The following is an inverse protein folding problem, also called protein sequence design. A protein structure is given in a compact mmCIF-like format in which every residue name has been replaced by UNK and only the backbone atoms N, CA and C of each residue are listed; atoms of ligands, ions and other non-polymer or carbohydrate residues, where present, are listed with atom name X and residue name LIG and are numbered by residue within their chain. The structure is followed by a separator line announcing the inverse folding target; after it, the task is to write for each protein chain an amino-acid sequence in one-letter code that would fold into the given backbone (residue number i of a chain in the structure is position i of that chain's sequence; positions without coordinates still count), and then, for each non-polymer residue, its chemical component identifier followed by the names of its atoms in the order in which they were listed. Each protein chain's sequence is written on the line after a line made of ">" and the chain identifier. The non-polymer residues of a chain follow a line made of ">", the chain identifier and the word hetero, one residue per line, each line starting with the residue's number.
data_IF_827475388292
#
_entry.id   IF_827475388292
#
_cell.length_a   1.000
_cell.length_b   1.000
_cell.length_c   1.000
_cell.angle_alpha   90.00
_cell.angle_beta   90.00
_cell.angle_gamma   90.00
#
_symmetry.space_group_name_H-M   'P 1'
#
loop_
_entity.id
_entity.type
_entity.pdbx_description
1 polymer ?
#
# COMPACT_ATOMS: atom_id res chain seq x y z
N UNK A 1 26.84 4.02 -0.23
CA UNK A 1 26.23 3.97 0.49
C UNK A 1 24.61 3.93 0.48
N UNK A 2 24.12 3.02 1.74
CA UNK A 2 22.83 3.02 1.94
C UNK A 2 22.16 4.31 2.16
N UNK A 3 20.58 4.16 1.51
CA UNK A 3 19.85 5.22 1.66
C UNK A 3 19.42 4.23 2.96
N UNK A 4 19.39 5.89 4.05
CA UNK A 4 18.89 5.26 5.18
C UNK A 4 17.32 5.99 5.62
N UNK A 5 16.09 4.75 5.72
CA UNK A 5 15.06 5.06 6.21
C UNK A 5 14.53 5.17 7.71
N UNK A 6 14.05 6.49 7.84
CA UNK A 6 13.69 6.40 9.50
C UNK A 6 12.22 6.65 9.45
N UNK A 7 11.40 5.71 10.30
CA UNK A 7 9.88 6.10 10.40
C UNK A 7 10.05 5.87 12.13
N UNK A 8 9.08 7.04 12.85
CA UNK A 8 9.35 7.38 14.10
C UNK A 8 7.62 7.31 14.62
N UNK A 9 7.47 7.27 16.01
CA UNK A 9 6.23 7.63 16.67
C UNK A 9 6.19 9.26 16.82
N UNK A 10 5.71 9.80 17.92
CA UNK A 10 5.98 10.71 18.39
C UNK A 10 6.48 10.89 19.31
N UNK A 11 7.80 11.15 18.61
CA UNK A 11 9.03 11.42 19.61
C UNK A 11 10.16 11.98 19.00
N UNK A 12 10.73 13.31 19.35
CA UNK A 12 11.90 13.47 19.03
C UNK A 12 13.51 12.52 18.52
N UNK A 13 13.52 11.74 19.51
CA UNK A 13 14.81 10.79 19.68
C UNK A 13 14.65 10.50 17.78
N UNK A 14 13.93 10.26 17.06
CA UNK A 14 13.97 9.81 15.77
C UNK A 14 14.60 11.09 14.73
N UNK A 15 14.50 12.20 14.87
CA UNK A 15 15.23 13.37 14.37
C UNK A 15 16.55 13.23 14.91
N UNK A 16 17.00 13.11 16.02
CA UNK A 16 18.18 13.39 16.64
C UNK A 16 18.83 11.65 16.13
N UNK A 17 18.14 10.89 16.50
CA UNK A 17 19.11 9.78 15.42
C UNK A 17 19.36 9.80 13.66
N UNK A 18 18.36 10.84 13.02
CA UNK A 18 18.60 10.74 12.06
C UNK A 18 19.68 12.01 11.52
N UNK A 19 19.54 12.88 12.45
CA UNK A 19 20.63 13.89 12.40
C UNK A 19 21.93 13.57 12.69
N UNK A 20 21.79 12.49 13.49
CA UNK A 20 23.53 11.94 14.28
C UNK A 20 24.20 10.60 12.87
N UNK A 21 22.96 10.23 12.25
CA UNK A 21 23.35 9.33 11.19
C UNK A 21 23.64 9.68 9.96
N UNK A 22 22.99 11.10 9.63
CA UNK A 22 23.71 12.08 8.73
C UNK A 22 24.85 12.31 8.77
N UNK A 23 25.53 12.87 10.08
CA UNK A 23 26.46 13.45 10.04
C UNK A 23 28.07 12.43 10.11
N UNK A 24 27.23 11.43 10.76
CA UNK A 24 28.22 10.28 10.74
C UNK A 24 28.58 9.68 9.08
N UNK A 25 27.56 9.72 8.00
CA UNK A 25 27.85 9.12 6.82
C UNK A 25 28.07 10.43 6.07
N UNK A 26 28.12 11.30 6.42
CA UNK A 26 28.32 12.85 5.92
C UNK A 26 27.23 12.62 4.57
N UNK A 27 26.40 12.86 4.61
CA UNK A 27 25.57 12.75 4.17
C UNK A 27 24.42 13.96 4.21
N UNK A 28 23.41 14.11 3.22
CA UNK A 28 22.01 15.04 3.08
C UNK A 28 20.89 13.99 4.34
N UNK A 29 20.20 15.10 5.03
CA UNK A 29 19.55 14.63 5.94
C UNK A 29 17.82 15.78 5.31
N UNK A 30 17.38 14.87 4.91
CA UNK A 30 15.87 15.32 4.59
C UNK A 30 15.04 14.90 5.57
N UNK A 31 13.99 15.91 5.97
CA UNK A 31 12.97 15.81 7.25
C UNK A 31 11.53 15.54 5.87
N UNK A 32 10.66 15.47 7.26
CA UNK A 32 9.47 15.57 6.37
C UNK A 32 8.78 16.79 6.11
N UNK A 33 9.68 17.43 7.35
CA UNK A 33 8.77 18.97 6.51
C UNK A 33 9.35 19.79 4.94
N UNK A 34 10.86 19.19 4.92
CA UNK A 34 11.03 19.32 3.53
C UNK A 34 10.75 18.92 2.53
N UNK A 35 9.92 17.82 2.98
CA UNK A 35 9.06 17.13 1.76
C UNK A 35 7.31 17.64 1.65
N UNK A 36 7.26 17.56 2.68
CA UNK A 36 5.91 18.59 2.97
C UNK A 36 5.91 19.93 1.68
N UNK A 37 7.24 20.85 1.86
CA UNK A 37 7.26 21.72 1.00
C UNK A 37 7.19 22.03 -0.22
N UNK A 38 8.10 20.80 -0.83
CA UNK A 38 8.20 20.31 -2.07
C UNK A 38 6.40 19.84 -2.78
N UNK A 39 6.18 19.51 -1.98
CA UNK A 39 4.50 18.69 -2.39
C UNK A 39 4.15 20.28 -2.29
N UNK A 40 3.72 21.22 -1.74
CA UNK A 40 3.15 22.54 -1.69
C UNK A 40 3.99 23.34 -2.96
N UNK A 41 4.92 23.58 -2.89
CA UNK A 41 5.79 24.36 -3.70
C UNK A 41 5.37 23.39 -5.52
N UNK A 42 5.17 21.94 -5.30
CA UNK A 42 4.64 21.42 -6.86
C UNK A 42 2.60 21.78 -6.78
N UNK A 43 2.52 22.56 -6.12
CA UNK A 43 0.92 23.04 -6.16
C UNK A 43 0.08 21.84 -5.69
N UNK A 44 0.60 20.55 -5.00
CA UNK A 44 0.14 19.51 -4.54
C UNK A 44 -1.32 20.31 -3.25
N UNK A 45 -2.36 19.83 -3.50
CA UNK A 45 -3.29 20.30 -2.48
C UNK A 45 -3.12 19.35 -0.88
N UNK A 46 -1.99 19.47 -0.46
CA UNK A 46 -1.58 18.62 0.92
C UNK A 46 -2.54 19.10 1.86
N UNK A 47 -3.33 20.23 2.51
CA UNK A 47 -4.33 20.58 3.14
C UNK A 47 -5.95 19.86 2.69
N UNK A 48 -5.99 19.91 1.42
CA UNK A 48 -7.77 19.08 1.16
C UNK A 48 -7.44 17.56 1.70
N UNK A 49 -6.02 16.43 1.30
CA UNK A 49 -5.90 15.69 1.79
C UNK A 49 -5.67 15.75 3.25
N UNK A 50 -5.35 16.25 3.88
CA UNK A 50 -5.32 16.24 5.58
C UNK A 50 -6.43 16.18 6.15
N UNK A 51 -7.39 17.24 5.26
CA UNK A 51 -9.15 17.19 5.78
C UNK A 51 -9.88 16.02 5.26
N UNK A 52 -9.75 15.46 4.27
CA UNK A 52 -10.40 14.69 3.79
C UNK A 52 -10.30 13.20 5.12
N UNK A 53 -8.68 13.28 5.23
CA UNK A 53 -8.64 12.60 6.22
C UNK A 53 -9.60 12.35 7.90
N UNK A 54 -10.18 13.23 8.18
CA UNK A 54 -10.98 13.23 9.23
C UNK A 54 -12.66 13.40 9.17
N UNK A 55 -12.82 12.88 7.21
CA UNK A 55 -14.19 13.16 7.37
C UNK A 55 -14.15 11.47 6.64
N UNK A 56 -15.70 11.23 6.47
CA UNK A 56 -16.03 9.56 6.12
C UNK A 56 -15.30 8.96 5.13
N UNK A 57 -15.36 8.00 4.96
CA UNK A 57 -14.42 7.02 3.44
C UNK A 57 -14.95 7.45 2.30
N UNK A 58 -16.10 7.97 1.74
CA UNK A 58 -16.66 8.00 0.66
C UNK A 58 -15.79 9.20 0.14
N UNK A 59 -15.03 10.51 1.05
CA UNK A 59 -14.43 11.25 0.98
C UNK A 59 -13.09 11.46 -0.04
N UNK A 60 -12.80 10.01 0.43
CA UNK A 60 -11.05 9.74 0.04
C UNK A 60 -11.16 9.27 -1.27
N UNK A 61 -12.44 8.67 -1.65
CA UNK A 61 -12.69 7.75 -3.07
C UNK A 61 -12.30 9.18 -4.04
N UNK A 62 -12.21 10.40 -4.18
CA UNK A 62 -12.19 11.34 -4.65
C UNK A 62 -10.91 11.72 -5.00
N UNK A 63 -9.66 11.01 -4.28
CA UNK A 63 -8.55 11.64 -3.70
C UNK A 63 -7.40 10.75 -4.03
N UNK A 64 -8.08 9.84 -4.92
CA UNK A 64 -6.77 8.87 -5.20
C UNK A 64 -5.75 9.73 -6.26
N UNK A 65 -6.46 10.34 -6.83
CA UNK A 65 -5.56 10.92 -8.15
C UNK A 65 -4.33 11.86 -7.11
N UNK A 66 -4.90 13.13 -6.16
CA UNK A 66 -4.08 13.53 -5.49
C UNK A 66 -3.36 13.08 -4.47
N UNK A 67 -3.52 11.98 -4.38
CA UNK A 67 -2.54 10.91 -3.40
C UNK A 67 -1.53 10.51 -4.35
N UNK A 68 -1.80 9.94 -5.72
CA UNK A 68 -0.79 9.16 -6.98
C UNK A 68 0.41 10.43 -7.06
N UNK A 69 -0.32 11.62 -7.41
CA UNK A 69 0.64 12.89 -7.77
C UNK A 69 1.35 13.05 -6.41
N UNK A 70 0.77 13.42 -5.37
CA UNK A 70 1.63 13.71 -4.06
C UNK A 70 2.89 12.24 -4.24
N UNK A 71 2.43 10.97 -3.93
CA UNK A 71 3.36 10.11 -3.91
C UNK A 71 4.31 9.80 -5.44
N UNK A 72 3.87 10.42 -6.44
CA UNK A 72 4.91 10.61 -7.65
C UNK A 72 6.07 11.40 -7.50
N UNK A 73 5.64 13.10 -6.97
CA UNK A 73 6.69 13.91 -6.64
C UNK A 73 7.27 13.59 -5.26
N UNK A 74 7.06 13.22 -4.49
CA UNK A 74 7.74 13.05 -3.33
C UNK A 74 8.76 11.71 -3.46
N UNK A 75 8.19 10.63 -4.06
CA UNK A 75 9.49 9.92 -4.75
C UNK A 75 10.06 9.81 -5.53
N UNK A 76 10.03 11.26 -6.49
CA UNK A 76 10.68 11.54 -7.50
C UNK A 76 11.64 12.41 -6.90
N UNK A 77 11.39 13.27 -5.89
CA UNK A 77 12.30 14.29 -5.18
C UNK A 77 13.53 13.35 -4.50
N UNK A 78 12.76 12.47 -3.93
CA UNK A 78 13.42 11.30 -2.95
C UNK A 78 14.83 10.57 -3.83
N UNK A 79 14.59 10.11 -4.82
CA UNK A 79 15.23 9.48 -5.76
C UNK A 79 15.83 10.50 -6.22
N UNK A 80 16.19 11.16 -6.83
CA UNK A 80 16.84 12.41 -7.07
C UNK A 80 17.69 12.86 -6.23
N UNK A 81 17.80 12.65 -4.81
CA UNK A 81 18.17 13.03 -3.76
C UNK A 81 19.26 11.54 -3.53
N UNK A 82 19.15 10.81 -3.72
CA UNK A 82 19.32 9.40 -3.26
C UNK A 82 20.20 8.73 -4.14
N UNK A 83 20.11 9.63 -5.65
CA UNK A 83 21.41 8.85 -6.63
C UNK A 83 22.61 9.29 -6.10
N UNK A 84 22.99 9.63 -5.37
CA UNK A 84 24.64 10.30 -4.98
C UNK A 84 24.54 9.39 -4.26
N UNK A 85 23.86 8.49 -3.43
CA UNK A 85 24.05 7.36 -2.67
C UNK A 85 24.11 7.49 -1.48
N UNK A 86 23.75 8.66 -0.65
CA UNK A 86 23.77 9.15 1.00
C UNK A 86 22.74 9.86 1.09
N UNK A 87 21.95 9.01 1.75
CA UNK A 87 20.72 10.35 2.27
C UNK A 87 20.19 9.42 3.69
N UNK A 88 19.95 10.24 4.62
CA UNK A 88 19.02 10.00 5.46
C UNK A 88 17.82 11.03 5.26
N UNK A 89 16.42 9.70 5.40
CA UNK A 89 15.16 10.79 5.21
C UNK A 89 14.52 10.04 6.48
N UNK A 90 13.85 11.49 7.44
CA UNK A 90 13.39 11.11 8.13
C UNK A 90 11.99 11.54 8.38
N UNK A 91 11.06 10.62 8.44
CA UNK A 91 9.58 11.32 8.08
C UNK A 91 8.70 10.01 8.16
N UNK A 92 7.15 10.40 7.73
CA UNK A 92 5.95 9.67 7.67
C UNK A 92 6.25 8.77 6.82
N UNK A 93 5.93 7.35 6.94
CA UNK A 93 5.55 6.25 5.94
C UNK A 93 6.83 6.48 5.20
N UNK A 94 8.31 6.69 5.53
CA UNK A 94 9.68 7.01 5.26
C UNK A 94 9.83 5.35 4.37
N UNK A 95 10.00 4.47 5.23
CA UNK A 95 10.03 3.01 4.65
C UNK A 95 9.60 2.32 3.43
N UNK A 96 8.32 3.29 2.89
CA UNK A 96 7.52 3.00 1.95
C UNK A 96 7.90 3.58 0.67
N UNK A 97 8.62 4.46 0.72
CA UNK A 97 8.88 5.90 -0.58
C UNK A 97 9.28 5.10 -1.38
N UNK A 98 10.52 4.93 -1.26
CA UNK A 98 11.42 3.74 -2.30
C UNK A 98 11.46 2.23 -2.37
N UNK A 99 9.95 2.22 -2.74
CA UNK A 99 9.70 0.37 -3.17
C UNK A 99 10.58 -0.13 -4.31
N UNK A 100 11.07 -1.40 -3.98
CA UNK A 100 11.31 -2.30 -5.29
C UNK A 100 13.02 -1.96 -5.05
N UNK A 101 13.69 -0.95 -4.33
CA UNK A 101 14.93 -0.75 -4.35
C UNK A 101 15.83 -1.47 -2.85
N UNK A 102 16.91 -2.45 -2.89
CA UNK A 102 17.13 -3.30 -2.04
C UNK A 102 17.69 -2.62 -0.86
N UNK A 103 18.77 -1.56 -1.82
CA UNK A 103 20.03 -0.96 -0.83
C UNK A 103 19.30 0.32 -0.04
N UNK A 104 18.01 0.34 0.39
CA UNK A 104 17.01 1.12 1.57
C UNK A 104 17.61 0.04 2.85
N UNK A 105 17.81 0.86 3.96
CA UNK A 105 17.71 0.13 5.52
C UNK A 105 16.57 1.11 5.99
N UNK A 106 16.04 0.25 6.29
CA UNK A 106 14.29 0.86 7.10
C UNK A 106 14.43 0.52 8.46
N UNK A 107 14.24 1.51 9.29
CA UNK A 107 14.41 1.59 10.65
C UNK A 107 13.24 2.62 11.22
N UNK A 108 12.70 1.75 11.87
CA UNK A 108 11.18 2.49 12.95
C UNK A 108 12.05 2.23 14.38
N UNK A 109 11.64 3.68 14.85
CA UNK A 109 11.59 4.15 16.35
C UNK A 109 10.89 3.79 16.77
N UNK A 110 10.61 3.42 18.20
CA UNK A 110 9.94 2.87 19.31
C UNK A 110 10.45 3.80 20.59
N UNK A 111 9.58 3.84 21.85
CA UNK A 111 9.95 3.81 23.07
C UNK A 111 8.33 4.05 23.80
N UNK A 112 8.79 3.67 24.99
CA UNK A 112 7.29 3.79 25.90
C UNK A 112 6.20 4.71 26.10
N UNK A 113 5.60 4.59 26.37
CA UNK A 113 4.49 6.20 26.66
C UNK A 113 5.08 7.18 27.39
N UNK A 114 5.44 6.36 28.88
CA UNK A 114 6.40 7.30 29.76
C UNK A 114 7.33 8.38 29.09
N UNK A 115 8.32 7.48 28.91
CA UNK A 115 9.37 8.17 28.00
C UNK A 115 9.22 9.29 26.95
N UNK A 116 8.05 9.01 26.01
CA UNK A 116 7.28 9.89 24.71
C UNK A 116 6.57 11.13 25.73
N UNK A 117 5.70 11.05 26.78
CA UNK A 117 5.29 11.98 27.36
C UNK A 117 6.24 12.37 28.54
N UNK A 118 7.47 12.92 28.33
CA UNK A 118 8.63 13.59 29.36
C UNK A 118 8.96 14.11 27.70
N UNK A 119 9.47 13.57 26.83
CA UNK A 119 10.07 14.10 25.76
C UNK A 119 9.08 15.39 25.30
N UNK A 120 7.67 14.82 25.25
CA UNK A 120 6.45 15.96 24.84
C UNK A 120 6.39 16.92 25.38
N UNK A 121 6.48 16.79 26.94
CA UNK A 121 6.46 17.91 28.29
C UNK A 121 7.91 18.85 28.46
N UNK A 122 8.52 18.56 27.92
CA UNK A 122 9.95 19.03 27.78
C UNK A 122 9.74 20.17 26.68
N UNK A 123 9.39 19.47 25.17
CA UNK A 123 9.50 20.12 24.42
C UNK A 123 8.20 21.19 23.98
N UNK A 124 7.22 21.10 23.91
CA UNK A 124 5.78 21.83 24.23
C UNK A 124 5.28 22.51 25.02
N UNK A 125 6.07 22.33 25.95
CA UNK A 125 6.01 22.68 27.54
C UNK A 125 4.13 22.70 28.41
N UNK A 126 3.30 21.07 27.85
CA UNK A 126 2.19 20.32 27.67
C UNK A 126 2.15 19.98 28.96
N UNK A 127 1.02 20.05 30.11
CA UNK A 127 0.93 19.22 31.03
C UNK A 127 0.88 17.87 30.79
N UNK A 128 1.34 16.70 31.36
CA UNK A 128 1.45 15.50 31.18
C UNK A 128 0.22 14.85 30.89
N UNK A 129 -0.98 15.13 31.12
CA UNK A 129 -2.46 14.54 30.10
C UNK A 129 -2.51 15.06 29.01
N UNK A 130 -2.11 16.74 28.32
CA UNK A 130 -2.10 16.99 27.25
C UNK A 130 -1.14 16.50 26.54
N UNK A 131 0.20 16.01 26.83
CA UNK A 131 1.04 15.55 26.21
C UNK A 131 0.57 13.99 25.81
N UNK A 132 0.42 13.31 26.87
CA UNK A 132 -0.80 11.93 26.11
C UNK A 132 -1.66 12.20 25.56
N UNK A 133 -2.42 12.89 25.34
CA UNK A 133 -3.59 12.99 24.65
C UNK A 133 -2.93 13.42 22.95
N UNK A 134 -1.74 14.38 22.78
CA UNK A 134 -1.23 14.85 21.93
C UNK A 134 -0.35 13.87 21.03
N UNK A 135 0.76 13.05 22.16
CA UNK A 135 1.09 11.67 21.28
C UNK A 135 -0.14 10.79 20.53
N UNK A 136 -1.64 10.74 21.95
CA UNK A 136 -2.42 9.69 20.81
C UNK A 136 -3.10 9.95 19.46
N UNK A 137 -3.34 10.95 19.55
CA UNK A 137 -3.72 11.97 18.42
C UNK A 137 -2.79 12.09 17.35
N UNK A 138 -1.24 11.83 17.47
CA UNK A 138 -0.12 12.02 16.61
C UNK A 138 -0.07 10.61 15.89
N UNK A 139 -0.53 9.56 16.71
CA UNK A 139 0.17 8.39 16.32
C UNK A 139 -1.57 7.87 15.46
N UNK A 140 -1.95 8.26 15.67
CA UNK A 140 -3.78 8.15 14.96
C UNK A 140 -3.75 8.86 13.77
N UNK A 141 -3.15 10.08 13.47
CA UNK A 141 -3.21 10.24 12.51
C UNK A 141 -2.18 9.74 11.16
N UNK A 142 -1.27 9.46 11.80
CA UNK A 142 -0.11 8.79 11.49
C UNK A 142 -0.47 7.36 10.40
N UNK A 143 -1.36 6.75 11.87
CA UNK A 143 -1.87 5.15 11.01
C UNK A 143 -2.78 5.51 10.11
N UNK A 144 -3.59 6.51 10.50
CA UNK A 144 -4.65 7.72 8.69
C UNK A 144 -3.88 7.22 7.71
N UNK A 145 -2.77 8.70 7.61
CA UNK A 145 -1.62 8.94 6.80
C UNK A 145 -1.33 7.38 5.76
N UNK A 146 -0.96 6.48 6.35
CA UNK A 146 -0.28 5.20 6.56
C UNK A 146 -1.14 4.58 5.63
N UNK A 147 -2.52 4.18 5.86
CA UNK A 147 -3.50 3.75 5.60
C UNK A 147 -3.77 4.20 4.02
N UNK A 148 -4.02 5.64 4.13
CA UNK A 148 -4.51 5.75 2.84
C UNK A 148 -3.07 6.06 2.03
N UNK A 149 -2.39 6.72 2.28
CA UNK A 149 -1.28 6.60 1.16
C UNK A 149 -0.82 5.73 0.79
N UNK A 150 -0.59 3.97 1.29
CA UNK A 150 0.14 2.83 1.31
C UNK A 150 -1.26 1.82 1.56
N UNK A 151 -2.13 2.19 2.08
CA UNK A 151 -3.02 0.88 2.60
C UNK A 151 -2.42 -0.39 3.70
N UNK A 152 -1.15 -0.05 4.26
CA UNK A 152 -0.38 -0.15 5.21
C UNK A 152 -0.70 -0.19 6.66
N UNK A 153 -0.80 -1.27 7.75
CA UNK A 153 -0.77 -0.57 9.48
C UNK A 153 1.20 -0.14 9.31
N UNK A 154 0.87 1.18 9.74
CA UNK A 154 2.45 1.70 9.94
C UNK A 154 3.43 1.09 10.62
N UNK A 155 2.63 0.31 12.21
CA UNK A 155 3.22 -0.33 13.23
C UNK A 155 3.56 -2.27 12.88
N UNK A 156 3.38 -2.15 11.87
CA UNK A 156 3.60 -3.50 11.33
C UNK A 156 5.32 -3.40 11.25
N UNK A 157 5.94 -4.43 12.00
CA UNK A 157 7.18 -4.81 11.98
C UNK A 157 7.63 -5.45 11.04
N UNK A 158 7.31 -5.93 10.42
CA UNK A 158 7.57 -6.79 9.00
C UNK A 158 7.88 -5.80 8.14
N UNK A 159 7.25 -4.30 7.84
CA UNK A 159 7.84 -3.54 7.01
C UNK A 159 9.05 -3.17 7.16
N UNK A 160 9.90 -3.31 8.39
CA UNK A 160 11.01 -2.61 8.88
C UNK A 160 12.32 -3.57 9.00
N UNK A 161 13.96 -3.35 8.55
CA UNK A 161 14.98 -3.76 8.87
C UNK A 161 14.99 -3.85 10.07
N UNK A 162 15.06 -3.22 11.00
CA UNK A 162 15.33 -2.83 12.23
C UNK A 162 14.10 -1.93 13.35
N UNK A 163 13.78 -2.75 14.12
CA UNK A 163 13.03 -1.69 15.40
C UNK A 163 13.58 -1.17 16.30
N UNK A 164 13.81 -0.16 16.72
CA UNK A 164 15.01 0.78 17.64
C UNK A 164 14.35 0.78 18.83
N UNK A 165 14.43 0.70 20.32
CA UNK A 165 14.13 1.03 21.00
C UNK A 165 15.40 2.25 21.77
N UNK A 166 14.64 3.84 21.55
CA UNK A 166 15.42 4.57 21.98
C UNK A 166 15.97 4.96 23.53
N UNK A 167 14.45 4.71 24.16
CA UNK A 167 15.06 4.89 25.73
C UNK A 167 15.81 3.75 26.37
N UNK A 168 16.37 2.97 26.14
CA UNK A 168 17.07 1.67 26.60
C UNK A 168 18.34 2.22 26.12
N UNK A 169 18.32 2.77 24.92
CA UNK A 169 19.71 2.73 23.94
C UNK A 169 20.16 3.86 23.93
N UNK A 170 19.47 4.96 24.06
CA UNK A 170 19.96 6.10 23.73
C UNK A 170 20.00 6.51 21.89
N UNK A 171 19.83 7.51 21.68
CA UNK A 171 20.03 8.57 20.25
C UNK A 171 21.59 7.72 19.82
N UNK A 172 22.49 8.02 20.77
CA UNK A 172 24.57 7.74 20.12
C UNK A 172 24.66 6.48 20.30
N UNK A 173 24.05 5.57 21.34
CA UNK A 173 23.91 4.43 20.80
C UNK A 173 23.61 3.63 19.91
N UNK A 174 22.35 3.95 19.41
CA UNK A 174 21.60 3.54 18.33
C UNK A 174 22.24 4.32 17.26
N UNK A 175 22.64 5.11 17.08
CA UNK A 175 23.32 5.52 15.87
C UNK A 175 24.69 4.67 15.67
N UNK A 176 25.18 4.73 16.39
CA UNK A 176 26.79 3.93 16.87
C UNK A 176 25.95 2.32 15.68
N UNK A 177 24.79 1.44 17.00
CA UNK A 177 24.65 0.46 16.11
C UNK A 177 24.01 0.05 14.83
N UNK A 178 23.22 1.49 14.23
CA UNK A 178 22.66 1.56 12.88
C UNK A 178 23.78 1.71 12.28
N UNK A 179 24.87 2.25 12.11
CA UNK A 179 26.14 2.70 11.41
C UNK A 179 26.51 1.76 10.84
N UNK A 180 26.71 0.12 11.36
CA UNK A 180 27.43 -0.67 11.54
C UNK A 180 26.44 -1.63 10.52
N UNK A 181 24.86 -1.58 10.88
CA UNK A 181 24.08 -2.24 10.43
C UNK A 181 23.92 -1.91 8.57
N UNK A 182 23.75 -0.75 8.37
CA UNK A 182 24.40 0.18 7.55
C UNK A 182 25.10 -0.52 6.61
N UNK A 183 26.04 -0.68 6.60
CA UNK A 183 27.57 -1.24 6.24
C UNK A 183 27.31 -2.59 5.81
N UNK A 184 26.27 -3.04 6.51
CA UNK A 184 26.00 -4.86 5.77
C UNK A 184 25.85 -5.25 4.35
N UNK A 185 26.19 -6.14 3.53
CA UNK A 185 26.14 -6.14 2.04
C UNK A 185 24.75 -5.93 1.34
N UNK A 186 23.53 -6.49 2.38
CA UNK A 186 21.95 -6.39 1.97
C UNK A 186 22.10 -5.13 1.44
N UNK A 187 22.55 -3.78 2.68
CA UNK A 187 22.29 -2.52 1.88
C UNK A 187 23.02 -1.78 1.13
N UNK A 188 24.27 -2.38 0.53
CA UNK A 188 25.23 -2.20 -0.16
C UNK A 188 24.42 -1.90 -1.73
N UNK A 189 24.74 -0.64 -2.34
CA UNK A 189 24.09 -0.14 -3.67
C UNK A 189 24.54 -1.73 -4.74
N UNK A 190 23.73 -2.15 -5.54
CA UNK A 190 24.38 -3.04 -6.73
C UNK A 190 23.96 -2.32 -7.60
N UNK A 191 24.59 -2.66 -8.88
CA UNK A 191 23.87 -2.16 -10.30
C UNK A 191 22.42 -2.96 -10.55
N UNK A 192 22.37 -3.67 -10.24
CA UNK A 192 20.52 -3.89 -10.20
C UNK A 192 19.82 -3.15 -9.18
N UNK A 193 20.14 -3.06 -8.27
CA UNK A 193 19.24 -1.59 -7.00
C UNK A 193 19.66 -0.30 -7.46
N UNK A 194 20.35 -0.17 -8.42
CA UNK A 194 20.62 1.35 -8.98
C UNK A 194 19.59 1.71 -10.34
N UNK A 195 19.68 0.31 -11.30
CA UNK A 195 18.29 0.67 -11.78
C UNK A 195 17.55 0.29 -11.55
N UNK A 196 16.74 -0.23 -10.45
CA UNK A 196 15.45 -0.25 -10.23
C UNK A 196 15.39 1.17 -9.38
N UNK A 197 16.24 1.90 -9.14
CA UNK A 197 16.51 3.84 -8.38
C UNK A 197 15.86 4.45 -9.42
N UNK A 198 16.70 4.35 -10.68
CA UNK A 198 16.67 4.97 -11.59
C UNK A 198 15.19 4.78 -12.94
N UNK A 199 14.72 3.39 -12.30
CA UNK A 199 13.40 3.32 -13.19
C UNK A 199 12.29 3.47 -12.32
N UNK A 200 12.45 3.73 -10.77
CA UNK A 200 11.31 4.36 -9.81
C UNK A 200 11.65 5.49 -10.00
N UNK A 201 12.56 6.26 -10.43
CA UNK A 201 12.52 7.77 -10.66
C UNK A 201 12.04 8.41 -11.97
N UNK A 202 12.11 7.81 -12.78
CA UNK A 202 11.52 7.51 -14.50
C UNK A 202 10.74 7.40 -14.61
N UNK A 203 9.89 6.21 -13.55
CA UNK A 203 8.36 5.89 -14.12
C UNK A 203 7.35 7.28 -13.08
N UNK A 204 8.00 7.39 -11.74
CA UNK A 204 7.39 8.52 -11.21
C UNK A 204 7.40 9.80 -11.67
N UNK A 205 8.12 10.41 -12.00
CA UNK A 205 8.49 11.48 -12.91
C UNK A 205 7.54 11.44 -14.30
N UNK A 206 7.35 10.54 -15.06
CA UNK A 206 6.23 10.32 -16.02
C UNK A 206 5.46 9.78 -15.42
N UNK A 207 4.94 9.49 -14.28
CA UNK A 207 3.38 9.69 -13.53
C UNK A 207 3.42 11.08 -13.17
N UNK A 208 4.25 11.97 -12.59
CA UNK A 208 4.00 13.52 -12.47
C UNK A 208 3.21 14.02 -13.93
N UNK A 209 4.48 14.29 -14.63
CA UNK A 209 4.08 14.92 -15.72
C UNK A 209 2.63 14.87 -16.32
N UNK A 210 2.45 13.00 -16.83
CA UNK A 210 0.86 12.97 -17.48
C UNK A 210 0.24 13.38 -15.69
N UNK A 211 0.00 13.37 -15.06
CA UNK A 211 -1.10 13.52 -13.80
C UNK A 211 -0.79 15.35 -13.89
N UNK A 212 -0.11 16.04 -14.07
CA UNK A 212 0.00 17.67 -14.21
C UNK A 212 -1.11 17.97 -15.65
N UNK A 213 -0.19 17.55 -16.76
CA UNK A 213 -0.72 17.52 -17.98
C UNK A 213 -2.61 17.55 -18.15
N UNK A 214 -3.29 18.74 -18.72
CA UNK A 214 -4.56 18.51 -18.50
C UNK A 214 -5.30 17.82 -19.55
N UNK A 215 -4.36 17.07 -20.52
CA UNK A 215 -4.93 16.31 -22.10
C UNK A 215 -5.05 14.95 -21.18
N UNK A 216 -4.03 14.74 -20.14
CA UNK A 216 -3.64 13.07 -19.86
C UNK A 216 -4.26 12.98 -18.38
N UNK A 217 -4.20 14.35 -17.47
CA UNK A 217 -4.77 14.24 -16.29
C UNK A 217 -6.20 13.16 -15.83
N UNK A 218 -6.56 13.50 -16.48
CA UNK A 218 -7.97 12.12 -16.55
C UNK A 218 -8.01 10.91 -16.15
N UNK A 219 -6.88 10.47 -17.21
CA UNK A 219 -6.74 9.48 -17.60
C UNK A 219 -5.72 8.27 -16.45
N UNK A 220 -6.65 7.07 -16.03
CA UNK A 220 -6.06 6.51 -15.57
C UNK A 220 -5.05 5.72 -16.06
N UNK A 221 -3.99 5.53 -15.71
CA UNK A 221 -2.55 5.17 -17.06
C UNK A 221 -1.68 4.57 -15.46
N UNK A 222 -1.16 3.29 -15.91
CA UNK A 222 -0.41 2.54 -15.16
C UNK A 222 1.24 3.30 -15.91
N UNK A 223 2.24 3.47 -14.89
CA UNK A 223 3.21 3.80 -15.68
C UNK A 223 4.42 3.11 -14.44
N UNK A 224 5.27 2.38 -15.56
CA UNK A 224 6.59 1.91 -15.30
C UNK A 224 7.52 2.47 -16.09
N UNK A 225 8.98 1.96 -15.42
CA UNK A 225 9.84 2.41 -16.51
C UNK A 225 11.03 0.97 -16.57
N UNK A 226 11.51 0.93 -17.60
CA UNK A 226 12.83 -0.11 -17.38
C UNK A 226 13.75 0.49 -17.82
N UNK A 227 14.96 0.50 -18.42
CA UNK A 227 15.88 0.78 -18.64
C UNK A 227 16.00 2.17 -19.77
N UNK A 228 15.41 3.71 -18.92
CA UNK A 228 14.42 4.83 -19.78
C UNK A 228 13.70 4.26 -20.58
N UNK A 229 13.11 3.06 -21.12
CA UNK A 229 11.64 2.99 -21.51
C UNK A 229 10.58 2.71 -20.20
N UNK A 230 9.65 4.26 -21.29
CA UNK A 230 8.74 4.25 -20.10
C UNK A 230 7.30 3.22 -20.65
N UNK A 231 6.72 3.02 -20.27
CA UNK A 231 5.84 1.62 -20.28
C UNK A 231 4.59 2.09 -19.86
N UNK A 232 3.42 2.78 -20.67
CA UNK A 232 1.96 3.09 -20.21
C UNK A 232 1.11 2.47 -20.63
N UNK A 233 0.40 1.73 -19.82
CA UNK A 233 -0.52 0.80 -19.76
C UNK A 233 -2.30 1.60 -19.61
N UNK A 234 -2.93 1.58 -20.50
CA UNK A 234 -4.06 2.23 -20.56
C UNK A 234 -5.17 0.92 -20.80
N UNK A 235 -6.52 1.57 -19.74
CA UNK A 235 -7.98 0.59 -20.29
C UNK A 235 -8.66 1.29 -21.74
N UNK A 236 -8.96 0.28 -22.67
CA UNK A 236 -9.92 0.07 -23.95
C UNK A 236 -10.38 1.26 -24.22
N UNK A 237 -11.10 1.75 -22.84
CA UNK A 237 -11.95 3.34 -23.13
C UNK A 237 -11.13 4.52 -23.38
N UNK A 238 -9.69 4.55 -22.33
CA UNK A 238 -9.15 5.28 -22.66
C UNK A 238 -8.09 5.71 -23.82
N UNK A 239 -8.28 4.65 -24.50
CA UNK A 239 -7.24 5.09 -25.76
C UNK A 239 -7.50 6.15 -26.66
N UNK A 240 -7.51 7.16 -26.38
CA UNK A 240 -8.12 8.65 -26.95
C UNK A 240 -6.20 8.80 -26.41
N UNK A 241 -5.82 8.47 -25.15
CA UNK A 241 -5.13 9.31 -24.31
C UNK A 241 -3.50 8.31 -24.90
N UNK A 242 -3.55 7.53 -25.61
CA UNK A 242 -2.51 6.98 -26.36
C UNK A 242 -1.76 7.92 -27.02
N UNK A 243 -2.33 8.51 -27.89
CA UNK A 243 -1.75 9.19 -28.89
C UNK A 243 -0.72 10.84 -28.14
N UNK A 244 -1.63 11.02 -26.97
CA UNK A 244 -0.70 12.35 -25.80
C UNK A 244 0.46 12.06 -25.23
N UNK A 245 0.63 10.79 -24.88
CA UNK A 245 1.20 10.31 -23.85
C UNK A 245 2.29 10.57 -24.19
N UNK A 246 2.90 9.72 -25.54
CA UNK A 246 4.26 10.38 -25.95
C UNK A 246 4.75 11.58 -26.43
N UNK A 247 3.79 12.91 -26.76
CA UNK A 247 3.92 14.20 -26.79
C UNK A 247 4.37 15.07 -25.48
N UNK A 248 3.48 14.30 -24.34
CA UNK A 248 3.37 14.78 -23.03
C UNK A 248 4.82 14.09 -22.11
N UNK A 249 5.86 13.19 -21.97
CA UNK A 249 6.57 12.68 -21.97
C UNK A 249 7.85 13.21 -22.52
N UNK A 250 7.69 13.47 -23.58
CA UNK A 250 9.03 14.32 -25.10
C UNK A 250 9.67 15.27 -24.02
N UNK A 251 10.87 14.71 -24.47
CA UNK A 251 12.15 15.53 -23.49
C UNK A 251 11.96 15.22 -21.52
N UNK A 252 11.68 14.50 -21.70
CA UNK A 252 11.54 14.09 -19.66
C UNK A 252 12.94 13.53 -19.59
N UNK A 253 13.35 13.78 -18.72
CA UNK A 253 15.30 13.83 -18.44
C UNK A 253 14.98 12.07 -18.17
N UNK A 254 16.03 11.60 -18.67
CA UNK A 254 15.95 10.12 -18.28
C UNK A 254 15.18 8.99 -19.12
N UNK A 255 14.15 9.54 -19.82
CA UNK A 255 12.96 8.77 -20.78
C UNK A 255 13.61 8.92 -22.40
N UNK A 256 14.27 7.65 -22.82
CA UNK A 256 14.80 7.58 -24.15
C UNK A 256 13.49 6.69 -25.39
N UNK A 257 12.52 6.50 -24.38
CA UNK A 257 11.39 6.00 -25.69
C UNK A 257 10.31 5.52 -24.60
N UNK A 258 9.23 5.90 -25.31
CA UNK A 258 7.53 5.84 -24.81
C UNK A 258 6.52 4.39 -25.51
N UNK A 259 6.60 3.68 -24.82
CA UNK A 259 5.58 2.13 -25.55
C UNK A 259 4.22 2.57 -24.67
N UNK A 260 3.13 2.96 -25.19
CA UNK A 260 2.11 2.36 -24.87
C UNK A 260 0.82 1.67 -25.49
N UNK A 261 0.43 0.45 -24.40
CA UNK A 261 -0.66 -0.40 -24.59
C UNK A 261 -1.40 -0.39 -23.85
N UNK A 262 -2.26 -1.06 -24.50
CA UNK A 262 -3.99 -1.50 -23.89
C UNK A 262 -3.59 -2.40 -22.11
N UNK A 263 -3.59 -2.44 -21.22
CA UNK A 263 -3.26 -3.21 -20.56
C UNK A 263 -3.55 -4.53 -20.57
N UNK A 264 -2.71 -5.78 -19.85
CA UNK A 264 -3.45 -7.22 -20.37
C UNK A 264 -4.32 -6.89 -19.57
N UNK A 265 -5.31 -7.80 -20.17
CA UNK A 265 -6.79 -7.49 -19.02
C UNK A 265 -6.81 -9.09 -18.14
N UNK A 266 -6.63 -8.86 -17.17
CA UNK A 266 -7.19 -10.15 -16.21
C UNK A 266 -8.24 -9.03 -14.95
N UNK A 267 -8.92 -10.13 -15.04
CA UNK A 267 -9.89 -9.72 -13.97
C UNK A 267 -9.43 -11.08 -12.40
N UNK A 268 -9.06 -10.17 -11.29
CA UNK A 268 -9.51 -11.35 -10.40
C UNK A 268 -11.14 -11.71 -9.57
N UNK A 269 -10.95 -12.28 -9.11
CA UNK A 269 -12.77 -12.88 -8.58
C UNK A 269 -12.07 -13.24 -7.14
N UNK A 270 -12.65 -12.60 -6.20
CA UNK A 270 -12.18 -12.62 -4.93
C UNK A 270 -14.06 -13.14 -4.32
N UNK A 271 -13.94 -14.51 -3.96
CA UNK A 271 -15.18 -15.22 -3.22
C UNK A 271 -14.49 -16.43 -2.10
N UNK A 272 -15.48 -16.60 -1.48
CA UNK A 272 -15.41 -17.71 -0.44
C UNK A 272 -15.77 -19.14 -0.78
N UNK A 273 -16.85 -19.13 -1.51
CA UNK A 273 -17.29 -20.47 -2.48
C UNK A 273 -17.65 -20.14 -4.00
N UNK A 274 -17.42 -21.11 -4.38
CA UNK A 274 -17.42 -20.85 -5.80
C UNK A 274 -18.80 -21.58 -6.61
N UNK A 275 -19.43 -21.43 -7.42
CA UNK A 275 -20.97 -21.96 -8.15
C UNK A 275 -20.52 -21.63 -9.64
N UNK A 276 -20.39 -22.22 -10.19
CA UNK A 276 -20.55 -22.24 -11.49
C UNK A 276 -22.56 -21.46 -12.65
N UNK A 277 -23.52 -21.86 -11.66
CA UNK A 277 -24.72 -21.63 -11.76
C UNK A 277 -25.08 -20.27 -10.96
N UNK A 278 -24.34 -19.77 -10.50
CA UNK A 278 -24.82 -18.09 -9.66
C UNK A 278 -24.14 -17.03 -10.37
N UNK A 279 -24.97 -16.46 -10.56
CA UNK A 279 -25.51 -14.89 -11.02
C UNK A 279 -23.80 -13.90 -11.05
N UNK A 280 -22.86 -14.70 -10.33
CA UNK A 280 -21.49 -13.76 -10.06
C UNK A 280 -20.86 -14.58 -11.38
N UNK A 281 -21.02 -15.71 -11.25
CA UNK A 281 -20.28 -16.30 -12.85
C UNK A 281 -20.39 -15.87 -13.90
N UNK A 282 -22.04 -15.59 -14.23
CA UNK A 282 -22.41 -15.45 -15.24
C UNK A 282 -21.86 -13.69 -15.81
N UNK A 283 -21.85 -12.75 -14.79
CA UNK A 283 -21.28 -11.26 -14.86
C UNK A 283 -20.00 -11.67 -15.06
N UNK A 284 -18.98 -12.30 -14.03
CA UNK A 284 -17.68 -12.69 -14.30
C UNK A 284 -16.93 -12.99 -15.60
N UNK A 285 -18.24 -14.04 -16.23
CA UNK A 285 -18.16 -14.59 -17.51
C UNK A 285 -18.07 -13.45 -18.50
N UNK A 286 -18.88 -12.49 -18.58
CA UNK A 286 -19.39 -11.30 -19.72
C UNK A 286 -18.41 -10.49 -19.23
N UNK A 287 -18.13 -10.20 -18.05
CA UNK A 287 -16.88 -9.04 -18.14
C UNK A 287 -15.96 -9.63 -18.94
N UNK A 288 -15.24 -10.48 -18.61
CA UNK A 288 -14.34 -11.46 -19.39
C UNK A 288 -13.95 -11.85 -20.64
N UNK A 289 -15.11 -11.71 -21.20
CA UNK A 289 -15.61 -11.87 -22.62
C UNK A 289 -15.33 -10.91 -23.32
N UNK A 290 -15.97 -10.06 -22.94
CA UNK A 290 -16.15 -8.58 -23.22
C UNK A 290 -14.97 -7.63 -23.20
N UNK A 291 -13.74 -8.12 -22.85
CA UNK A 291 -12.33 -7.48 -22.22
C UNK A 291 -11.34 -8.46 -23.29
N UNK A 292 -11.91 -9.73 -23.30
CA UNK A 292 -10.74 -10.67 -23.71
C UNK A 292 -10.09 -11.36 -22.61
N UNK A 293 -10.65 -10.70 -21.28
CA UNK A 293 -10.03 -11.03 -20.21
C UNK A 293 -9.30 -12.50 -19.58
N UNK A 294 -8.18 -12.90 -18.98
CA UNK A 294 -8.16 -13.84 -18.10
C UNK A 294 -8.54 -13.55 -16.80
N UNK A 295 -9.28 -14.82 -16.43
CA UNK A 295 -9.89 -14.49 -14.62
C UNK A 295 -9.23 -15.71 -13.67
N UNK A 296 -8.50 -15.06 -12.89
CA UNK A 296 -7.90 -15.43 -11.59
C UNK A 296 -8.95 -15.64 -10.65
N UNK A 297 -9.07 -17.04 -9.71
CA UNK A 297 -9.74 -16.94 -8.96
C UNK A 297 -9.30 -16.86 -7.49
N UNK A 298 -9.77 -15.94 -6.72
CA UNK A 298 -9.04 -16.30 -5.17
C UNK A 298 -10.33 -16.82 -4.06
N UNK A 299 -9.51 -17.63 -3.49
CA UNK A 299 -10.68 -18.01 -2.34
C UNK A 299 -10.31 -18.07 -1.13
N UNK A 300 -11.03 -16.42 -0.72
CA UNK A 300 -10.80 -16.23 0.07
C UNK A 300 -11.53 -16.69 1.71
N UNK A 301 -11.27 -16.85 2.50
CA UNK A 301 -11.46 -17.10 3.67
C UNK A 301 -11.07 -16.43 4.87
N UNK A 302 -11.92 -15.26 4.85
CA UNK A 302 -11.71 -14.33 6.33
C UNK A 302 -11.27 -14.86 7.41
N UNK A 303 -10.12 -14.71 8.27
CA UNK A 303 -10.00 -14.63 9.49
C UNK A 303 -10.11 -13.02 10.16
N UNK A 304 -11.60 -13.10 11.26
CA UNK A 304 -11.64 -11.23 11.77
C UNK A 304 -10.06 -11.05 12.21
N UNK A 305 -9.84 -10.17 11.88
CA UNK A 305 -8.93 -9.06 12.46
C UNK A 305 -9.61 -8.49 13.69
N UNK A 306 -9.19 -8.22 14.52
CA UNK A 306 -9.36 -7.18 15.49
C UNK A 306 -9.23 -6.15 15.60
N UNK A 307 -10.54 -5.68 14.69
CA UNK A 307 -10.85 -4.10 14.53
C UNK A 307 -11.11 -3.69 16.37
N UNK A 308 -10.22 -2.97 16.75
CA UNK A 308 -10.62 -2.23 17.89
C UNK A 308 -11.46 -1.79 18.36
N UNK A 309 -12.67 -2.14 18.75
CA UNK A 309 -14.47 -2.25 19.20
C UNK A 309 -14.21 -0.51 19.46
N UNK A 310 -15.33 0.50 18.72
CA UNK A 310 -15.53 1.42 18.54
C UNK A 310 -15.87 1.60 19.91
N UNK A 311 -15.07 2.68 20.53
CA UNK A 311 -15.73 2.91 22.36
C UNK A 311 -16.25 4.15 22.47
N UNK A 312 -17.46 4.00 22.06
CA UNK A 312 -18.58 4.69 22.44
C UNK A 312 -19.23 4.34 23.10
N UNK A 313 -18.82 3.90 24.89
CA UNK A 313 -19.26 3.20 25.73
C UNK A 313 -18.42 3.21 27.35
N UNK A 314 -18.84 4.19 27.92
CA UNK A 314 -17.97 3.89 29.19
C UNK A 314 -18.18 2.53 30.07
N UNK A 315 -16.98 1.85 30.45
CA UNK A 315 -17.17 0.82 31.26
C UNK A 315 -15.65 0.49 31.72
N UNK A 316 -15.84 0.52 33.30
CA UNK A 316 -14.68 1.13 34.35
C UNK A 316 -14.28 -0.40 34.10
N UNK A 317 -12.38 0.25 34.38
CA UNK A 317 -11.22 -1.02 34.52
C UNK A 317 -11.59 -2.07 35.92
N UNK A 318 -12.23 -3.35 35.83
CA UNK A 318 -11.05 -4.59 36.97
C UNK A 318 -10.67 -4.47 36.59
N UNK A 319 -9.20 -4.63 37.62
CA UNK A 319 -8.50 -5.76 37.84
C UNK A 319 -8.38 -6.88 37.48
N UNK A 320 -7.24 -7.55 36.86
CA UNK A 320 -7.26 -9.06 37.16
C UNK A 320 -5.70 -9.06 37.03
N UNK A 321 -5.01 -9.45 38.43
CA UNK A 321 -3.56 -10.05 38.21
C UNK A 321 -3.90 -11.41 37.84
N UNK A 322 -2.89 -11.55 36.64
CA UNK A 322 -2.67 -13.33 36.66
C UNK A 322 -1.23 -13.49 35.93
N UNK A 323 -0.79 -14.48 37.23
CA UNK A 323 0.64 -15.03 37.13
C UNK A 323 0.92 -15.59 36.03
N UNK A 324 2.19 -15.29 35.34
CA UNK A 324 3.09 -16.11 34.54
C UNK A 324 3.86 -17.11 35.13
N UNK A 325 3.71 -18.23 34.66
CA UNK A 325 4.86 -19.21 34.88
C UNK A 325 5.72 -19.70 33.64
N UNK A 326 6.96 -19.01 33.39
CA UNK A 326 7.55 -19.78 32.37
C UNK A 326 8.09 -21.03 31.75
N UNK A 327 7.94 -21.99 31.14
CA UNK A 327 8.44 -23.18 31.01
C UNK A 327 8.94 -23.28 30.11
N UNK A 328 10.34 -23.14 29.22
CA UNK A 328 11.42 -23.19 29.05
C UNK A 328 11.02 -24.90 28.31
N UNK A 329 11.16 -24.59 26.88
CA UNK A 329 11.19 -25.71 25.99
C UNK A 329 11.96 -25.84 25.06
N UNK A 330 13.13 -25.57 24.53
CA UNK A 330 14.02 -25.48 23.41
C UNK A 330 13.26 -26.17 22.01
N UNK A 331 13.15 -25.80 21.18
CA UNK A 331 12.46 -26.56 19.92
C UNK A 331 13.09 -25.85 18.29
N UNK A 332 14.38 -26.40 17.75
CA UNK A 332 14.84 -25.92 16.67
C UNK A 332 14.25 -25.42 15.44
N UNK A 333 14.77 -24.15 15.49
CA UNK A 333 14.04 -23.42 14.59
C UNK A 333 14.22 -23.66 12.82
N UNK A 334 13.94 -24.97 12.30
CA UNK A 334 13.85 -24.76 11.01
C UNK A 334 13.26 -23.98 10.22
N UNK A 335 13.37 -22.93 9.65
CA UNK A 335 12.44 -21.83 8.71
C UNK A 335 12.67 -22.38 7.83
N UNK A 336 12.04 -23.28 7.35
CA UNK A 336 11.26 -23.54 6.03
C UNK A 336 10.41 -22.08 5.65
N UNK A 337 10.84 -21.30 4.81
CA UNK A 337 9.77 -20.50 3.84
C UNK A 337 8.65 -21.44 3.14
N UNK A 338 7.26 -21.74 3.98
CA UNK A 338 6.35 -22.22 3.34
C UNK A 338 5.78 -21.37 2.37
N UNK A 339 5.95 -21.66 1.04
CA UNK A 339 5.39 -20.96 0.01
C UNK A 339 3.65 -21.19 0.10
N UNK A 340 2.99 -20.27 0.93
CA UNK A 340 1.56 -20.00 0.85
C UNK A 340 1.25 -20.47 -0.96
N UNK A 341 1.55 -20.29 -1.33
CA UNK A 341 0.74 -20.68 -2.85
C UNK A 341 0.90 -21.74 -3.79
N UNK A 342 0.75 -22.88 -2.52
CA UNK A 342 0.15 -23.86 -2.73
C UNK A 342 -0.94 -24.60 -3.67
N UNK A 343 -1.21 -24.77 -5.28
CA UNK A 343 -2.10 -25.19 -5.74
C UNK A 343 -3.46 -25.49 -4.55
N UNK A 344 -4.39 -25.33 -4.76
CA UNK A 344 -5.76 -25.30 -4.18
C UNK A 344 -6.18 -26.99 -4.84
N UNK A 345 -5.56 -28.20 -4.18
CA UNK A 345 -5.90 -29.27 -4.19
C UNK A 345 -6.73 -29.77 -3.41
N UNK A 346 -7.98 -29.77 -3.62
CA UNK A 346 -9.11 -30.60 -3.04
C UNK A 346 -9.89 -30.43 -2.39
N UNK A 347 -10.02 -28.99 -2.19
CA UNK A 347 -11.11 -29.05 -0.85
C UNK A 347 -12.48 -27.64 -1.44
N UNK A 348 -12.61 -27.84 -2.27
CA UNK A 348 -13.71 -26.99 -2.83
C UNK A 348 -13.83 -27.07 -4.67
N UNK A 349 -15.03 -28.21 -4.80
CA UNK A 349 -14.87 -29.07 -6.21
C UNK A 349 -16.08 -27.79 -6.83
N UNK A 350 -16.51 -26.66 -6.31
CA UNK A 350 -17.15 -25.60 -7.02
C UNK A 350 -15.79 -24.31 -7.60
N UNK A 351 -14.97 -24.67 -6.94
CA UNK A 351 -13.50 -23.60 -7.11
C UNK A 351 -13.00 -24.28 -8.40
N UNK A 352 -12.59 -25.75 -8.68
CA UNK A 352 -11.94 -26.46 -9.66
C UNK A 352 -13.42 -26.54 -10.52
N UNK A 353 -14.17 -27.03 -10.52
CA UNK A 353 -15.28 -26.89 -12.04
C UNK A 353 -15.46 -25.18 -12.35
N UNK A 354 -15.28 -24.05 -11.72
CA UNK A 354 -15.64 -22.86 -11.78
C UNK A 354 -14.55 -22.64 -13.13
N UNK A 355 -12.64 -22.91 -12.49
CA UNK A 355 -12.11 -23.05 -13.77
C UNK A 355 -11.97 -23.42 -14.59
N UNK A 356 -12.60 -25.10 -14.32
CA UNK A 356 -12.61 -25.62 -16.05
C UNK A 356 -14.09 -24.92 -16.74
N UNK A 357 -14.93 -24.41 -16.18
CA UNK A 357 -15.85 -24.18 -17.24
C UNK A 357 -15.23 -22.44 -17.80
N UNK A 358 -14.40 -21.70 -16.82
CA UNK A 358 -13.89 -20.63 -18.03
C UNK A 358 -12.92 -20.85 -18.66
N UNK A 359 -12.55 -22.25 -18.59
CA UNK A 359 -11.37 -22.57 -19.63
C UNK A 359 -12.27 -23.09 -20.68
N UNK A 360 -13.41 -24.22 -20.85
CA UNK A 360 -13.86 -24.70 -21.92
C UNK A 360 -14.34 -23.71 -22.48
N UNK A 361 -14.96 -22.40 -22.32
CA UNK A 361 -15.39 -21.20 -23.01
C UNK A 361 -13.86 -19.74 -23.59
N UNK A 362 -12.91 -20.66 -23.61
CA UNK A 362 -11.61 -20.40 -23.62
C UNK A 362 -11.12 -18.93 -23.22
N UNK A 363 -11.20 -18.98 -22.10
CA UNK A 363 -10.79 -17.98 -21.23
C UNK A 363 -9.63 -18.68 -20.69
N UNK A 364 -8.72 -17.98 -19.86
CA UNK A 364 -7.51 -18.32 -19.38
C UNK A 364 -8.02 -18.23 -18.00
N UNK A 365 -8.09 -19.42 -17.01
CA UNK A 365 -8.13 -19.57 -15.65
C UNK A 365 -7.14 -19.84 -14.74
N UNK A 366 -7.03 -19.60 -14.01
CA UNK A 366 -6.09 -20.06 -12.40
C UNK A 366 -6.71 -19.53 -11.37
N UNK A 367 -6.19 -19.67 -10.26
CA UNK A 367 -6.33 -19.86 -9.20
C UNK A 367 -5.42 -20.37 -7.51
N UNK A 368 -6.16 -19.60 -6.80
CA UNK A 368 -5.41 -20.12 -5.46
C UNK A 368 -6.32 -19.76 -4.19
N UNK A 369 -6.05 -20.43 -2.95
CA UNK A 369 -6.87 -20.01 -1.76
C UNK A 369 -5.95 -19.20 -0.90
N UNK A 370 -6.09 -17.87 -0.36
CA UNK A 370 -6.31 -17.31 0.92
C UNK A 370 -6.67 -17.31 1.83
N UNK A 371 -5.88 -17.38 3.37
CA UNK A 371 -6.31 -17.67 4.67
C UNK A 371 -5.77 -16.11 5.46
N UNK A 372 -6.42 -15.74 6.07
CA UNK A 372 -6.24 -14.27 6.34
C UNK A 372 -7.19 -13.11 6.42
N UNK A 373 -6.53 -12.03 7.26
CA UNK A 373 -6.94 -10.64 7.64
C UNK A 373 -7.01 -10.24 5.91
N UNK A 374 -8.17 -8.65 5.84
CA UNK A 374 -8.33 -8.27 4.96
C UNK A 374 -6.78 -7.79 4.63
N UNK A 375 -6.33 -7.21 5.41
CA UNK A 375 -5.20 -6.25 5.15
C UNK A 375 -3.90 -7.25 4.86
N UNK A 376 -3.64 -8.46 5.08
CA UNK A 376 -2.92 -9.40 4.54
C UNK A 376 -3.30 -9.47 2.89
N UNK A 377 -4.79 -9.88 3.02
CA UNK A 377 -5.13 -9.71 1.40
C UNK A 377 -4.71 -8.85 0.52
N UNK A 378 -5.19 -7.57 1.30
CA UNK A 378 -4.57 -6.68 0.09
C UNK A 378 -3.36 -6.32 -0.30
N UNK A 379 -2.63 -7.04 1.21
CA UNK A 379 -0.74 -6.95 0.80
C UNK A 379 -0.67 -7.69 -0.29
N UNK A 380 -1.02 -9.10 -0.25
CA UNK A 380 -0.80 -10.29 -1.13
C UNK A 380 -1.59 -9.61 -2.55
N UNK A 381 -2.37 -9.05 -2.68
CA UNK A 381 -2.75 -8.34 -3.97
C UNK A 381 -2.01 -7.62 -4.76
N UNK A 382 -1.40 -6.69 -3.91
CA UNK A 382 -0.54 -5.32 -4.17
C UNK A 382 0.59 -6.01 -4.98
N UNK A 383 1.12 -7.55 -4.31
CA UNK A 383 2.65 -7.47 -4.14
C UNK A 383 2.64 -8.99 -5.11
N UNK A 384 1.66 -9.49 -6.01
CA UNK A 384 1.40 -10.40 -7.05
C UNK A 384 1.40 -10.05 -8.40
N UNK A 385 0.17 -8.80 -8.58
CA UNK A 385 -0.35 -8.23 -9.87
C UNK A 385 -0.95 -7.25 -9.89
N UNK A 386 -1.19 -6.76 -10.99
CA UNK A 386 -2.42 -5.46 -11.14
C UNK A 386 -3.46 -6.12 -11.69
N UNK A 387 -4.57 -5.84 -11.54
CA UNK A 387 -6.03 -6.57 -12.09
C UNK A 387 -6.21 -5.24 -12.61
N UNK A 388 -6.82 -5.60 -14.20
CA UNK A 388 -8.03 -5.04 -15.03
C UNK A 388 -9.24 -4.07 -14.16
N UNK A 389 -9.68 -5.22 -13.33
CA UNK A 389 -10.89 -5.29 -12.16
C UNK A 389 -10.91 -6.36 -11.39
N UNK A 390 -11.38 -6.09 -9.67
CA UNK A 390 -11.98 -6.75 -9.07
C UNK A 390 -12.92 -7.15 -8.92
N UNK A 391 -13.73 -8.49 -8.68
CA UNK A 391 -14.88 -8.50 -8.56
C UNK A 391 -14.74 -9.52 -7.35
N UNK A 392 -16.01 -9.05 -6.53
CA UNK A 392 -15.78 -9.09 -4.63
C UNK A 392 -17.52 -9.90 -5.22
N UNK A 393 -17.39 -10.97 -4.50
CA UNK A 393 -18.46 -12.26 -4.83
C UNK A 393 -18.98 -12.07 -3.01
N UNK A 394 -19.80 -13.05 -2.88
CA UNK A 394 -20.42 -13.83 -1.61
C UNK A 394 -18.86 -13.97 -0.92
N UNK A 395 -18.30 -13.78 0.13
CA UNK A 395 -17.68 -13.48 1.17
C UNK A 395 -18.38 -13.92 3.09
N UNK A 396 -17.40 -14.49 3.61
CA UNK A 396 -17.96 -14.43 4.97
C UNK A 396 -18.89 -15.39 4.98
N UNK A 397 -19.49 -16.19 4.32
CA UNK A 397 -21.00 -17.10 4.24
C UNK A 397 -20.81 -17.46 5.14
N UNK A 398 -20.19 -18.07 6.31
CA UNK A 398 -19.85 -18.77 7.82
C UNK A 398 -21.05 -17.61 8.50
N UNK A 399 -20.88 -16.37 8.43
CA UNK A 399 -21.18 -15.81 9.46
C UNK A 399 -22.42 -15.01 9.16
N UNK A 400 -23.54 -14.56 10.16
CA UNK A 400 -24.72 -14.15 9.87
C UNK A 400 -24.46 -13.12 9.42
N UNK A 401 -26.35 -12.66 8.59
CA UNK A 401 -26.25 -11.67 7.32
C UNK A 401 -25.90 -10.88 6.83
N UNK A 402 -26.46 -10.02 8.81
CA UNK A 402 -25.73 -8.59 8.92
C UNK A 402 -24.43 -8.23 9.30
N UNK A 403 -23.58 -9.12 10.06
CA UNK A 403 -22.34 -9.15 10.16
C UNK A 403 -21.52 -9.41 8.36
N UNK A 404 -21.83 -10.26 8.22
CA UNK A 404 -21.30 -11.11 6.39
C UNK A 404 -21.08 -9.68 5.85
N UNK A 405 -22.49 -8.72 5.88
CA UNK A 405 -22.92 -7.77 4.91
C UNK A 405 -21.60 -6.57 5.40
N UNK A 406 -21.98 -6.23 6.84
CA UNK A 406 -20.76 -5.58 7.41
C UNK A 406 -19.26 -5.58 7.25
N UNK A 407 -18.79 -6.73 7.06
CA UNK A 407 -17.82 -6.99 7.04
C UNK A 407 -17.29 -7.33 5.26
N UNK A 408 -18.14 -7.60 4.46
CA UNK A 408 -18.26 -7.55 2.76
C UNK A 408 -17.83 -6.02 2.70
N UNK A 409 -18.92 -5.14 3.21
CA UNK A 409 -18.67 -4.04 2.98
C UNK A 409 -17.35 -3.13 3.32
N UNK A 410 -16.92 -3.69 4.17
CA UNK A 410 -15.24 -3.23 4.80
C UNK A 410 -14.45 -3.86 4.20
N UNK A 411 -14.29 -5.03 3.61
CA UNK A 411 -13.31 -5.29 3.31
C UNK A 411 -13.60 -4.80 1.25
N UNK A 412 -14.25 -4.36 0.90
CA UNK A 412 -14.60 -4.31 -0.36
C UNK A 412 -14.41 -2.58 -0.36
N UNK A 413 -14.02 -1.87 0.76
CA UNK A 413 -14.07 -0.69 0.80
C UNK A 413 -12.27 -0.24 1.12
N UNK A 414 -11.97 -1.54 1.92
CA UNK A 414 -10.64 -1.59 1.94
C UNK A 414 -10.03 -2.04 0.64
N UNK A 415 -10.16 -2.45 -0.22
CA UNK A 415 -10.17 -2.99 -2.00
C UNK A 415 -9.65 -1.72 -2.37
N UNK A 416 -10.89 -0.97 -2.58
CA UNK A 416 -11.13 -0.11 -3.30
C UNK A 416 -10.45 1.05 -3.01
N UNK A 417 -10.41 1.40 -1.92
CA UNK A 417 -9.46 2.68 -1.29
C UNK A 417 -7.49 2.40 -2.04
N UNK A 418 -7.46 1.65 -1.89
CA UNK A 418 -5.96 1.17 -1.70
C UNK A 418 -5.91 0.41 -2.88
N UNK A 419 -6.19 0.07 -3.93
CA UNK A 419 -6.41 -0.63 -5.29
C UNK A 419 -5.96 0.48 -5.99
N UNK A 420 -5.18 0.14 -7.10
CA UNK A 420 -5.37 0.85 -8.79
C UNK A 420 -6.56 0.24 -9.26
N UNK A 421 -6.72 -1.06 -9.12
CA UNK A 421 -7.71 -1.61 -9.94
C UNK A 421 -8.84 -1.40 -9.24
N UNK A 422 -10.11 -1.30 -10.43
CA UNK A 422 -11.69 -0.90 -10.18
C UNK A 422 -11.83 -2.11 -9.59
N UNK A 423 -12.36 -1.99 -8.17
CA UNK A 423 -13.06 -3.12 -7.38
C UNK A 423 -14.73 -2.86 -7.67
N UNK A 424 -15.13 -3.80 -7.97
CA UNK A 424 -16.98 -4.22 -7.69
C UNK A 424 -17.51 -5.32 -7.29
N UNK A 425 -18.48 -5.19 -6.48
CA UNK A 425 -19.33 -5.92 -5.67
C UNK A 425 -20.15 -6.76 -6.74
N UNK A 426 -20.46 -8.05 -6.45
CA UNK A 426 -22.20 -9.04 -7.03
C UNK A 426 -23.17 -7.95 -6.83
N UNK A 427 -23.14 -7.55 -5.85
CA UNK A 427 -24.13 -6.54 -5.74
C UNK A 427 -24.59 -5.30 -6.76
N UNK A 428 -23.74 -4.81 -7.08
CA UNK A 428 -23.16 -3.38 -8.30
C UNK A 428 -23.15 -4.12 -9.51
N UNK A 429 -22.34 -5.34 -10.04
CA UNK A 429 -23.16 -5.85 -11.00
C UNK A 429 -24.42 -6.83 -11.22
N UNK A 430 -25.35 -6.56 -10.07
CA UNK A 430 -26.67 -7.25 -10.35
C UNK A 430 -27.46 -5.90 -10.66
N UNK A 431 -27.32 -4.91 -10.24
CA UNK A 431 -27.95 -3.40 -10.40
C UNK A 431 -27.61 -2.87 -11.69
N UNK A 432 -27.08 -3.78 -12.68
CA UNK A 432 -26.68 -3.23 -13.83
C UNK A 432 -27.32 -3.93 -14.90
N UNK A 433 -27.66 -5.48 -14.99
CA UNK A 433 -27.62 -6.33 -15.86
C UNK A 433 -28.85 -5.53 -16.62
N UNK A 434 -29.76 -4.54 -16.59
CA UNK A 434 -30.60 -3.71 -17.75
C UNK A 434 -29.71 -2.58 -18.21
N UNK A 435 -28.70 -2.30 -18.42
CA UNK A 435 -27.98 -1.01 -18.96
C UNK A 435 -26.52 -1.74 -19.83
N UNK A 436 -26.50 -1.57 -20.67
CA UNK A 436 -25.50 -2.13 -21.78
C UNK A 436 -23.78 -2.00 -21.47
N UNK A 437 -23.45 -2.89 -22.09
CA UNK A 437 -21.94 -3.04 -21.90
C UNK A 437 -21.30 -1.57 -21.69
N UNK A 438 -21.62 -0.57 -22.08
CA UNK A 438 -20.91 0.27 -22.22
C UNK A 438 -21.12 1.35 -21.33
N UNK A 439 -22.03 1.37 -19.95
CA UNK A 439 -21.97 2.05 -18.85
C UNK A 439 -21.57 0.86 -17.73
N UNK A 440 -21.12 -0.41 -17.92
CA UNK A 440 -20.44 -0.99 -16.57
C UNK A 440 -19.15 -0.48 -16.89
N UNK A 441 -18.24 0.11 -17.86
CA UNK A 441 -17.15 0.69 -18.14
C UNK A 441 -17.83 2.31 -17.74
N UNK A 442 -18.08 3.02 -17.71
CA UNK A 442 -18.87 4.40 -17.06
C UNK A 442 -18.57 3.97 -16.09
N UNK A 443 -19.12 3.09 -15.11
CA UNK A 443 -19.21 3.28 -13.44
C UNK A 443 -18.05 3.17 -12.57
N UNK A 444 -17.45 1.91 -13.62
CA UNK A 444 -15.77 1.73 -13.18
C UNK A 444 -14.60 3.54 -13.69
N UNK A 445 -15.25 4.10 -14.39
CA UNK A 445 -14.45 5.16 -14.42
C UNK A 445 -15.52 6.45 -12.89
N UNK A 446 -16.43 6.30 -12.69
CA UNK A 446 -17.23 7.26 -12.11
C UNK A 446 -16.87 6.46 -10.10
N UNK A 447 -16.49 5.86 -10.38
CA UNK A 447 -16.84 5.15 -8.63
C UNK A 447 -14.62 5.74 -8.46
#
# INVERSE_FOLDING_TARGET
>A
MPIISISRGSLRGGEELAERLAKKFDCEFISREKIMDVAVQAGIPIGRMQMAMVQPPRVYRRMGRERDIYLACVTTYLCERARGGNLVYHGHASHLLLPGVSHVFRIRVVADMEYRIRSVEAHLNLSRDKAKEYILQVDADRAKWARFLHGVAWDDPTLYDVVVNLETLGADNAATAMCEMAQLPPFRPTPASLQAMDNLCLANRARLALGVDRRTAYAEVQVRADRGVVYVSYLPQQAEVCPIVPQVLKGLEGCKDVNCSIASTSVLWIQETYDTKGDTFDHVLKLAQSWDAGVELLRYVGTESQLLPDTSGAVEPQRAAAVVHATAASDEYTGGIEDDTAPASGEDPGFADTMDELQKVGRLAGGHSFHGSPDRLLSTIRQYRRYSAIVVGDVYSSKPPEVRKRLGDELLGLLTDHLESPVVSNQMLRARVHIGPQLIIRLVLML
#
